data_IF_732592854540
#
_entry.id   IF_732592854540
#
_cell.length_a   1.000
_cell.length_b   1.000
_cell.length_c   1.000
_cell.angle_alpha   90.00
_cell.angle_beta   90.00
_cell.angle_gamma   90.00
#
_symmetry.space_group_name_H-M   'P 1'
#
loop_
_entity.id
_entity.type
_entity.pdbx_description
1 polymer ?
#
# COMPACT_ATOMS: atom_id res chain seq x y z
N UNK A 1 -8.14 -55.17 13.95
CA UNK A 1 -6.95 -54.52 14.07
C UNK A 1 -6.75 -53.10 12.89
N UNK A 2 -6.13 -53.92 12.03
CA UNK A 2 -5.51 -53.24 11.16
C UNK A 2 -6.14 -52.02 9.77
N UNK A 3 -7.90 -52.31 9.86
CA UNK A 3 -8.88 -51.63 9.38
C UNK A 3 -8.98 -50.07 9.60
N UNK A 4 -8.54 -49.93 11.15
CA UNK A 4 -8.76 -48.97 11.52
C UNK A 4 -7.91 -47.50 11.26
N UNK A 5 -6.45 -47.86 11.08
CA UNK A 5 -5.16 -46.77 10.68
C UNK A 5 -5.66 -46.67 9.39
N UNK A 6 -6.19 -47.25 8.59
CA UNK A 6 -6.51 -46.51 7.00
C UNK A 6 -7.53 -45.43 6.64
N UNK A 7 -8.49 -45.53 7.86
CA UNK A 7 -9.82 -44.42 7.87
C UNK A 7 -9.43 -43.40 8.69
N UNK A 8 -8.06 -43.43 9.83
CA UNK A 8 -7.32 -41.96 10.26
C UNK A 8 -6.47 -41.70 9.40
N UNK A 9 -5.65 -41.90 8.62
CA UNK A 9 -4.84 -41.81 7.66
C UNK A 9 -5.41 -40.87 6.56
N UNK A 10 -6.77 -41.39 6.10
CA UNK A 10 -7.25 -40.69 5.45
C UNK A 10 -8.19 -39.12 5.85
N UNK A 11 -8.10 -38.52 7.02
CA UNK A 11 -9.10 -37.75 7.74
C UNK A 11 -7.70 -36.55 7.93
N UNK A 12 -6.63 -36.82 7.65
CA UNK A 12 -5.95 -35.33 7.27
C UNK A 12 -4.84 -34.97 6.49
N UNK A 13 -5.42 -35.92 4.95
CA UNK A 13 -4.45 -34.92 4.24
C UNK A 13 -5.13 -33.92 3.48
N UNK A 14 -4.06 -32.69 3.91
CA UNK A 14 -5.06 -31.05 3.22
C UNK A 14 -5.10 -31.09 1.93
N UNK A 15 -6.22 -30.97 1.75
CA UNK A 15 -7.26 -31.09 0.70
C UNK A 15 -6.14 -30.20 -0.60
N UNK A 16 -5.98 -30.18 -1.38
CA UNK A 16 -5.49 -29.47 -2.73
C UNK A 16 -6.74 -27.73 -2.93
N UNK A 17 -5.95 -26.80 -2.88
CA UNK A 17 -6.55 -25.74 -2.79
C UNK A 17 -7.60 -25.46 -3.64
N UNK A 18 -8.24 -24.94 -3.27
CA UNK A 18 -9.53 -24.73 -4.36
C UNK A 18 -9.69 -23.16 -4.50
N UNK A 19 -10.67 -23.28 -5.82
CA UNK A 19 -10.75 -21.87 -6.55
C UNK A 19 -11.57 -20.65 -4.88
N UNK A 20 -12.54 -21.34 -4.51
CA UNK A 20 -13.24 -20.42 -3.87
C UNK A 20 -12.58 -20.36 -2.41
N UNK A 21 -11.57 -21.09 -2.08
CA UNK A 21 -10.84 -20.63 -0.44
C UNK A 21 -10.37 -19.59 -1.26
N UNK A 22 -9.50 -19.12 -2.07
CA UNK A 22 -8.54 -18.19 -2.83
C UNK A 22 -9.77 -16.97 -2.39
N UNK A 23 -10.87 -17.04 -3.48
CA UNK A 23 -11.76 -16.00 -3.49
C UNK A 23 -12.53 -15.32 -1.64
N UNK A 24 -12.66 -16.17 -1.05
CA UNK A 24 -12.90 -16.22 0.25
C UNK A 24 -11.94 -15.49 1.25
N UNK A 25 -10.67 -15.68 1.21
CA UNK A 25 -9.19 -14.93 1.69
C UNK A 25 -9.18 -13.72 1.09
N UNK A 26 -9.35 -13.50 -0.27
CA UNK A 26 -9.00 -12.57 -1.05
C UNK A 26 -9.79 -11.18 -0.64
N UNK A 27 -11.20 -11.52 -0.48
CA UNK A 27 -12.37 -10.77 -1.30
C UNK A 27 -12.72 -9.86 0.40
N UNK A 28 -11.85 -10.13 1.34
CA UNK A 28 -12.20 -9.51 2.48
C UNK A 28 -10.60 -8.56 1.70
N UNK A 29 -9.74 -8.86 2.12
CA UNK A 29 -8.89 -7.79 1.39
C UNK A 29 -8.86 -7.03 0.16
N UNK A 30 -9.74 -7.16 -0.51
CA UNK A 30 -10.24 -5.68 -1.39
C UNK A 30 -11.09 -5.11 -0.37
N UNK A 31 -11.90 -5.52 0.12
CA UNK A 31 -12.78 -4.68 0.84
C UNK A 31 -12.09 -3.52 1.95
N UNK A 32 -10.80 -4.72 2.44
CA UNK A 32 -9.70 -3.35 3.05
C UNK A 32 -9.10 -2.73 2.82
N UNK A 33 -8.77 -2.94 1.69
CA UNK A 33 -8.14 -1.54 0.93
C UNK A 33 -8.84 -0.77 0.27
N UNK A 34 -10.00 -0.85 -0.06
CA UNK A 34 -10.96 0.45 -0.68
C UNK A 34 -11.54 1.46 0.25
N UNK A 35 -11.38 0.41 1.71
CA UNK A 35 -12.05 1.23 3.06
C UNK A 35 -11.19 1.70 2.99
N UNK A 36 -9.79 1.68 2.88
CA UNK A 36 -8.42 2.23 3.34
C UNK A 36 -8.63 3.62 2.45
N UNK A 37 -8.85 3.42 1.01
CA UNK A 37 -8.88 4.54 0.02
C UNK A 37 -9.60 5.63 0.74
N UNK A 38 -10.92 5.25 1.26
CA UNK A 38 -12.18 5.97 1.55
C UNK A 38 -11.64 7.04 2.34
N UNK A 39 -10.90 6.53 3.57
CA UNK A 39 -10.30 7.07 5.15
C UNK A 39 -9.42 8.55 4.55
N UNK A 40 -8.59 8.07 3.44
CA UNK A 40 -8.10 9.23 3.26
C UNK A 40 -8.80 10.26 2.45
N UNK A 41 -9.78 9.90 1.83
CA UNK A 41 -10.48 10.88 1.40
C UNK A 41 -11.64 11.85 1.87
N UNK A 42 -11.77 10.97 3.16
CA UNK A 42 -12.98 11.59 4.27
C UNK A 42 -11.96 12.42 5.27
N UNK A 43 -10.36 12.33 5.44
CA UNK A 43 -9.91 13.38 5.93
C UNK A 43 -9.86 14.59 4.92
N UNK A 44 -9.23 14.60 3.69
CA UNK A 44 -9.01 15.48 2.56
C UNK A 44 -10.16 16.03 2.46
N UNK A 45 -12.43 15.45 2.49
CA UNK A 45 -13.02 16.56 2.71
C UNK A 45 -13.03 16.94 3.96
N UNK A 46 -13.11 16.82 5.41
CA UNK A 46 -12.80 17.66 6.38
C UNK A 46 -11.93 18.87 6.44
N UNK A 47 -10.43 18.38 6.09
CA UNK A 47 -9.53 19.73 6.13
C UNK A 47 -10.18 20.41 4.61
N UNK A 48 -10.75 20.21 3.94
CA UNK A 48 -11.13 21.26 2.72
C UNK A 48 -12.59 22.09 3.42
N UNK A 49 -12.88 21.79 4.82
CA UNK A 49 -14.01 22.80 4.72
C UNK A 49 -13.35 23.54 6.79
N UNK A 50 -12.00 23.25 6.65
CA UNK A 50 -11.45 24.52 7.63
C UNK A 50 -10.94 25.98 7.25
N UNK A 51 -10.41 27.05 7.88
CA UNK A 51 -10.49 28.17 7.78
C UNK A 51 -9.75 28.62 6.67
N UNK A 52 -8.51 28.18 6.25
CA UNK A 52 -7.36 27.56 5.61
C UNK A 52 -6.95 26.32 4.57
N UNK A 53 -8.05 26.05 3.77
CA UNK A 53 -8.23 24.76 3.28
C UNK A 53 -7.29 24.34 2.30
N UNK A 54 -6.51 25.39 1.38
CA UNK A 54 -5.90 24.99 0.42
C UNK A 54 -4.23 25.04 1.34
N UNK A 55 -3.84 25.46 2.10
CA UNK A 55 -2.66 25.33 3.20
C UNK A 55 -3.01 24.29 4.18
N UNK A 56 -3.85 23.89 4.53
CA UNK A 56 -3.76 22.69 5.47
C UNK A 56 -3.84 21.34 4.83
N UNK A 57 -4.59 20.87 3.49
CA UNK A 57 -4.47 20.14 2.63
C UNK A 57 -3.20 20.13 1.99
N UNK A 58 -2.41 21.39 1.57
CA UNK A 58 -1.12 20.96 1.31
C UNK A 58 -0.37 20.61 1.98
N UNK A 59 0.04 21.37 3.47
CA UNK A 59 0.45 20.58 4.63
C UNK A 59 0.04 19.61 5.50
N UNK A 60 -0.96 18.72 4.71
CA UNK A 60 -1.37 17.30 5.88
C UNK A 60 -0.78 16.55 4.39
N UNK A 61 -0.95 16.83 3.09
CA UNK A 61 -0.04 15.59 2.08
C UNK A 61 1.54 15.84 1.56
N UNK A 62 1.87 16.99 2.26
CA UNK A 62 3.08 17.07 2.24
C UNK A 62 3.79 16.31 3.85
N UNK A 63 2.92 16.48 4.31
CA UNK A 63 3.41 15.76 6.13
C UNK A 63 3.22 13.92 5.95
N UNK A 64 2.36 13.94 5.62
CA UNK A 64 1.81 12.52 5.06
C UNK A 64 2.49 11.82 3.78
N UNK A 65 3.08 12.53 3.33
CA UNK A 65 3.76 11.90 1.76
C UNK A 65 5.21 11.59 2.13
N UNK A 66 5.80 12.70 3.06
CA UNK A 66 7.47 12.35 3.78
C UNK A 66 7.11 11.61 4.58
N UNK A 67 6.16 11.34 5.82
CA UNK A 67 6.60 10.32 6.55
C UNK A 67 6.52 8.72 6.31
N UNK A 68 5.34 8.66 5.60
CA UNK A 68 5.29 7.34 4.78
C UNK A 68 6.01 7.17 4.18
N UNK A 69 6.43 7.95 3.25
CA UNK A 69 7.84 7.58 2.38
C UNK A 69 8.95 6.48 2.65
N UNK A 70 9.64 7.66 4.49
CA UNK A 70 10.42 6.84 5.45
C UNK A 70 10.45 6.14 5.75
N UNK A 71 9.02 5.82 6.66
CA UNK A 71 8.22 4.36 7.26
C UNK A 71 7.97 3.96 6.43
N UNK A 72 8.14 3.58 5.10
CA UNK A 72 7.77 2.36 4.47
C UNK A 72 7.88 1.18 4.44
N UNK A 73 9.20 1.11 5.30
CA UNK A 73 9.17 -0.58 6.12
C UNK A 73 8.29 -1.30 6.65
N UNK A 74 7.74 -0.32 7.21
CA UNK A 74 6.31 -0.84 8.37
C UNK A 74 5.58 -1.69 7.36
N UNK A 75 5.43 -1.64 6.10
CA UNK A 75 4.37 -2.59 5.36
C UNK A 75 5.11 -3.69 4.91
N UNK A 76 6.57 -4.14 5.10
CA UNK A 76 6.69 -5.34 5.03
C UNK A 76 6.65 -6.03 6.45
N UNK A 77 6.06 -5.71 7.44
CA UNK A 77 5.91 -6.47 8.76
C UNK A 77 5.14 -7.85 8.79
N UNK A 78 4.08 -7.62 7.84
CA UNK A 78 3.30 -8.73 7.47
C UNK A 78 3.62 -9.84 6.96
N UNK A 79 4.12 -9.44 5.52
CA UNK A 79 5.07 -10.41 5.08
C UNK A 79 6.50 -11.58 5.55
N UNK A 80 6.80 -10.23 6.11
CA UNK A 80 8.01 -10.85 7.44
C UNK A 80 7.19 -11.81 8.54
N UNK A 81 6.40 -11.59 8.76
CA UNK A 81 5.75 -12.48 9.89
C UNK A 81 4.92 -13.62 9.27
N UNK A 82 4.51 -13.56 8.25
CA UNK A 82 3.64 -14.61 7.13
C UNK A 82 5.22 -15.38 7.33
N UNK A 83 6.10 -15.19 6.91
CA UNK A 83 7.09 -15.87 6.48
C UNK A 83 7.83 -16.89 7.76
N UNK A 84 8.26 -15.94 8.89
CA UNK A 84 8.92 -16.57 9.95
C UNK A 84 8.25 -16.74 11.26
N UNK A 85 6.70 -16.25 11.54
CA UNK A 85 6.54 -16.27 12.80
C UNK A 85 5.95 -17.78 12.89
N UNK A 86 6.11 -18.79 14.04
CA UNK A 86 5.87 -19.92 13.93
C UNK A 86 6.00 -19.89 15.56
N UNK A 87 5.91 -19.39 16.40
CA UNK A 87 6.30 -19.61 17.94
C UNK A 87 5.76 -17.94 18.80
N UNK A 88 5.07 -18.14 19.63
CA UNK A 88 5.47 -16.79 20.61
C UNK A 88 6.45 -16.06 20.92
N UNK A 89 7.57 -16.44 21.00
CA UNK A 89 8.63 -15.95 20.99
C UNK A 89 9.32 -15.20 19.49
N UNK A 90 8.78 -15.67 18.50
CA UNK A 90 9.33 -15.38 17.03
C UNK A 90 8.32 -13.74 17.26
N UNK A 91 6.81 -13.52 17.43
CA UNK A 91 6.20 -12.36 17.56
C UNK A 91 7.42 -11.52 18.08
N UNK A 92 7.69 -11.40 19.08
CA UNK A 92 8.45 -9.98 20.10
C UNK A 92 9.64 -10.09 19.38
N UNK A 93 10.55 -11.75 18.60
CA UNK A 93 11.84 -11.19 17.63
C UNK A 93 11.68 -10.35 16.63
N UNK A 94 10.08 -10.48 16.26
CA UNK A 94 9.89 -9.55 15.00
C UNK A 94 9.50 -8.77 15.19
N UNK A 95 8.70 -8.26 15.98
CA UNK A 95 8.07 -7.00 16.45
C UNK A 95 9.75 -6.27 16.89
N UNK A 96 10.71 -6.34 17.91
CA UNK A 96 12.13 -5.95 18.40
C UNK A 96 12.87 -5.96 16.91
N UNK A 97 12.82 -6.91 15.71
CA UNK A 97 13.97 -6.72 14.67
C UNK A 97 12.94 -5.62 13.95
N UNK A 98 11.83 -5.51 13.43
CA UNK A 98 11.10 -4.07 12.90
C UNK A 98 11.04 -3.08 13.48
N UNK A 99 11.29 -2.74 14.87
CA UNK A 99 11.20 -1.62 15.67
C UNK A 99 12.89 -1.34 15.53
N UNK A 100 13.76 -2.21 15.56
CA UNK A 100 14.94 -1.90 15.48
C UNK A 100 15.39 -1.45 13.95
N UNK A 101 14.57 -1.54 12.96
CA UNK A 101 14.87 -1.37 11.19
C UNK A 101 14.10 0.29 11.13
N UNK A 102 12.96 0.77 11.93
CA UNK A 102 12.53 1.38 11.97
C UNK A 102 13.12 3.10 13.12
N UNK A 103 13.78 2.47 13.80
CA UNK A 103 15.10 3.86 14.56
C UNK A 103 15.30 4.61 13.57
N UNK A 104 16.13 4.31 12.50
CA UNK A 104 16.96 5.15 11.83
C UNK A 104 15.91 5.73 11.06
N UNK A 105 14.83 5.46 10.27
CA UNK A 105 14.07 6.00 9.92
C UNK A 105 13.00 7.31 10.48
N UNK A 106 12.66 6.83 11.80
CA UNK A 106 12.44 7.52 12.92
C UNK A 106 12.57 8.91 13.28
N UNK A 107 14.29 8.34 13.16
CA UNK A 107 14.95 9.19 13.53
C UNK A 107 15.64 10.42 12.61
N UNK A 108 15.38 9.76 11.21
CA UNK A 108 15.77 10.94 10.34
C UNK A 108 14.48 11.49 10.52
N UNK A 109 13.37 11.31 10.33
CA UNK A 109 11.55 12.30 10.07
C UNK A 109 12.22 12.77 11.38
N UNK A 110 12.63 12.49 12.66
CA UNK A 110 12.09 13.40 13.69
C UNK A 110 13.20 14.48 13.57
N UNK A 111 14.69 13.93 13.03
CA UNK A 111 15.68 15.22 12.87
C UNK A 111 15.28 16.40 11.88
N UNK A 112 14.97 15.79 10.79
CA UNK A 112 14.09 16.73 9.65
C UNK A 112 12.86 17.68 9.89
N UNK A 113 11.85 16.92 10.84
CA UNK A 113 10.94 17.88 11.49
C UNK A 113 11.29 18.63 12.41
N UNK A 114 12.10 18.16 13.49
CA UNK A 114 12.37 19.80 14.58
C UNK A 114 13.48 20.33 14.61
N UNK A 115 14.33 20.23 13.18
CA UNK A 115 15.63 20.76 13.19
C UNK A 115 15.12 22.21 12.04
N UNK A 116 16.17 23.24 11.71
CA UNK A 116 15.84 23.65 10.28
C UNK A 116 16.01 22.84 9.02
N UNK A 117 16.51 21.80 8.88
CA UNK A 117 16.27 20.78 7.71
C UNK A 117 14.63 20.53 7.57
N UNK A 118 14.27 20.73 8.33
CA UNK A 118 12.41 20.73 7.90
C UNK A 118 11.94 22.06 7.54
N UNK A 119 12.68 23.26 7.36
CA UNK A 119 12.05 24.27 6.69
C UNK A 119 12.78 24.18 5.62
N UNK A 120 13.59 23.73 5.15
CA UNK A 120 14.21 23.45 3.64
C UNK A 120 13.73 22.23 3.16
N UNK A 121 12.55 21.38 3.81
CA UNK A 121 12.55 20.17 3.15
C UNK A 121 10.83 20.60 2.88
N UNK A 122 10.27 21.19 4.14
CA UNK A 122 8.39 21.63 3.70
C UNK A 122 8.34 23.20 2.85
N UNK A 123 9.36 24.00 3.02
CA UNK A 123 9.73 25.30 2.38
C UNK A 123 10.04 25.47 0.83
N UNK A 124 11.21 24.12 0.59
CA UNK A 124 12.31 24.58 -0.64
C UNK A 124 11.62 23.10 -1.45
N UNK A 125 11.44 22.11 -0.68
CA UNK A 125 11.01 20.80 -1.99
C UNK A 125 9.42 20.66 -1.54
N UNK A 126 8.83 21.31 -0.92
CA UNK A 126 6.88 21.04 -1.03
C UNK A 126 6.62 22.10 -1.38
N UNK A 127 7.07 23.30 -1.20
CA UNK A 127 6.71 24.57 -1.44
C UNK A 127 6.06 25.69 -0.50
N UNK A 128 5.67 25.26 0.74
CA UNK A 128 4.89 25.57 1.25
C UNK A 128 5.61 26.86 2.04
N UNK A 129 4.44 27.90 2.46
CA UNK A 129 4.40 28.89 2.98
C UNK A 129 4.88 28.84 4.48
N UNK A 130 5.51 29.93 5.37
CA UNK A 130 5.40 29.59 6.66
C UNK A 130 4.55 28.96 7.41
N UNK A 131 3.29 29.68 7.79
CA UNK A 131 1.76 28.50 8.21
C UNK A 131 2.00 27.42 7.85
N UNK A 132 1.88 26.77 6.22
CA UNK A 132 2.01 25.42 6.44
C UNK A 132 3.41 24.56 6.18
N UNK A 133 4.33 25.26 6.65
CA UNK A 133 5.27 24.52 6.97
C UNK A 133 5.70 24.30 8.41
N UNK A 134 5.27 25.10 9.87
CA UNK A 134 4.78 24.56 10.96
C UNK A 134 3.40 23.52 10.83
N UNK A 135 2.49 23.76 10.29
CA UNK A 135 1.03 22.51 10.22
C UNK A 135 2.18 21.51 9.73
N UNK A 136 2.65 21.34 8.83
CA UNK A 136 3.51 19.83 8.37
C UNK A 136 4.41 19.76 9.24
N UNK A 137 5.20 20.63 9.58
CA UNK A 137 5.67 19.66 11.01
C UNK A 137 5.12 19.16 12.09
N UNK A 138 3.82 19.66 12.58
CA UNK A 138 2.86 19.12 13.41
C UNK A 138 2.74 17.71 12.99
N UNK A 139 2.17 17.79 11.93
CA UNK A 139 1.34 16.77 10.97
C UNK A 139 2.27 15.57 11.12
N UNK A 140 3.25 15.67 10.71
CA UNK A 140 4.57 14.58 11.11
C UNK A 140 4.97 14.05 12.39
N UNK A 141 4.88 15.04 13.41
CA UNK A 141 5.29 15.13 14.93
C UNK A 141 3.70 13.91 15.34
N UNK A 142 2.35 14.26 14.33
CA UNK A 142 1.65 13.65 15.09
C UNK A 142 1.91 11.61 14.53
N UNK A 143 2.00 12.06 13.55
CA UNK A 143 2.26 10.82 12.54
C UNK A 143 3.24 9.48 13.20
N UNK A 144 4.20 10.43 13.85
CA UNK A 144 5.32 9.31 14.03
C UNK A 144 5.12 8.49 15.27
N UNK A 145 3.86 9.28 16.29
CA UNK A 145 3.13 7.74 17.15
C UNK A 145 2.65 6.71 16.12
N UNK A 146 2.23 7.04 14.87
CA UNK A 146 1.68 5.59 14.65
C UNK A 146 2.22 4.11 14.23
N UNK A 147 3.71 4.82 14.42
CA UNK A 147 4.98 3.77 14.06
C UNK A 147 4.38 2.22 14.78
N UNK A 148 4.24 2.51 16.32
CA UNK A 148 4.22 1.56 17.08
C UNK A 148 2.84 0.21 16.43
N UNK A 149 1.73 1.32 16.22
CA UNK A 149 0.40 0.76 16.11
C UNK A 149 0.73 0.07 14.81
N UNK A 150 1.13 0.57 13.54
CA UNK A 150 1.31 -0.13 12.56
C UNK A 150 2.26 -1.50 12.29
N UNK A 151 3.22 -1.53 12.77
CA UNK A 151 3.68 -2.41 13.40
C UNK A 151 2.94 -3.52 14.50
N UNK A 152 1.96 -3.02 15.87
CA UNK A 152 0.90 -4.34 16.10
C UNK A 152 0.10 -4.93 14.73
N UNK A 153 -0.24 -4.12 14.19
CA UNK A 153 -1.36 -4.11 13.67
C UNK A 153 -0.64 -5.37 12.21
N UNK A 154 0.49 -5.13 11.91
CA UNK A 154 1.31 -5.98 10.51
C UNK A 154 1.34 -7.50 11.02
N UNK A 155 1.64 -7.39 12.60
CA UNK A 155 1.67 -8.88 13.32
C UNK A 155 0.22 -9.49 13.39
N UNK A 156 -0.61 -8.43 13.77
CA UNK A 156 -2.59 -8.92 14.20
C UNK A 156 -2.99 -9.66 12.56
N UNK A 157 -2.74 -8.94 11.79
CA UNK A 157 -2.80 -9.48 10.44
C UNK A 157 -2.58 -10.53 10.03
N UNK A 158 -1.04 -10.84 10.05
CA UNK A 158 -0.22 -11.88 9.69
C UNK A 158 -1.17 -12.91 10.17
N UNK A 159 -1.10 -13.04 11.72
CA UNK A 159 -1.78 -14.07 12.35
C UNK A 159 -3.37 -14.32 12.47
N UNK A 160 -3.87 -13.80 11.47
CA UNK A 160 -5.45 -13.48 11.58
C UNK A 160 -5.36 -13.99 10.01
N UNK A 161 -4.33 -13.49 9.02
CA UNK A 161 -4.48 -14.38 7.59
C UNK A 161 -3.90 -16.04 7.48
N UNK A 162 -2.79 -16.23 8.54
CA UNK A 162 -2.49 -17.85 8.38
C UNK A 162 -4.03 -18.40 9.12
N UNK A 163 -4.63 -18.19 10.01
CA UNK A 163 -5.25 -18.50 10.24
C UNK A 163 -6.64 -18.74 9.63
N UNK A 164 -6.66 -17.96 8.04
CA UNK A 164 -7.43 -17.57 7.45
C UNK A 164 -9.09 -17.25 7.71
N UNK A 165 -8.45 -16.00 8.77
CA UNK A 165 -9.95 -15.41 9.36
C UNK A 165 -9.73 -13.86 8.50
N UNK A 166 -9.64 -13.96 7.36
CA UNK A 166 -9.31 -12.52 6.37
C UNK A 166 -10.25 -11.45 6.99
N UNK A 167 -11.77 -11.81 6.98
CA UNK A 167 -13.06 -11.04 7.12
C UNK A 167 -13.05 -10.23 8.27
N UNK A 168 -12.13 -10.36 9.42
CA UNK A 168 -11.90 -10.15 10.91
C UNK A 168 -10.91 -8.39 10.41
N UNK A 169 -10.09 -8.66 9.60
CA UNK A 169 -9.20 -7.56 8.80
C UNK A 169 -10.73 -6.21 8.00
N UNK A 170 -11.06 -7.05 7.37
CA UNK A 170 -12.04 -5.94 6.84
C UNK A 170 -12.95 -5.11 8.20
N UNK A 171 -13.56 -6.16 8.78
CA UNK A 171 -14.27 -5.48 10.32
C UNK A 171 -13.52 -4.21 11.22
N UNK A 172 -11.81 -4.80 11.18
CA UNK A 172 -11.14 -3.73 12.16
C UNK A 172 -10.90 -2.49 11.00
N UNK A 173 -10.67 -3.03 9.55
CA UNK A 173 -10.72 -1.16 8.84
C UNK A 173 -12.06 -1.02 9.23
N UNK A 174 -13.40 -1.37 9.28
CA UNK A 174 -14.55 -0.52 9.37
C UNK A 174 -14.35 0.13 10.83
N UNK A 175 -13.68 -0.50 11.89
CA UNK A 175 -13.51 0.11 12.96
C UNK A 175 -12.72 1.49 12.96
N UNK A 176 -11.59 1.41 11.89
CA UNK A 176 -10.84 2.29 11.62
C UNK A 176 -11.86 3.31 10.88
N UNK A 177 -12.45 3.56 10.11
CA UNK A 177 -13.29 4.24 9.67
C UNK A 177 -14.19 4.80 10.08
N UNK A 178 -14.91 4.30 10.92
CA UNK A 178 -15.62 4.93 12.38
C UNK A 178 -14.95 5.27 13.21
N UNK A 179 -13.99 5.43 13.85
CA UNK A 179 -12.92 5.91 14.93
C UNK A 179 -12.38 7.39 13.80
N UNK A 180 -12.12 7.25 12.92
CA UNK A 180 -11.41 8.44 11.78
C UNK A 180 -12.64 9.52 11.66
N UNK A 181 -14.10 9.25 11.88
CA UNK A 181 -15.15 10.22 11.46
C UNK A 181 -15.22 10.57 12.94
N UNK A 182 -15.21 9.98 13.49
CA UNK A 182 -15.15 10.28 15.15
C UNK A 182 -14.20 11.31 15.69
N UNK A 183 -13.03 10.77 15.32
CA UNK A 183 -11.78 11.67 16.02
C UNK A 183 -11.96 13.20 14.82
N UNK A 184 -12.28 12.94 13.50
CA UNK A 184 -12.86 14.48 12.75
C UNK A 184 -13.45 15.46 13.66
N UNK A 185 -14.51 14.66 13.76
CA UNK A 185 -15.62 15.71 14.97
C UNK A 185 -15.30 15.75 16.03
N UNK A 186 -13.99 15.52 16.62
CA UNK A 186 -14.24 15.71 18.09
C UNK A 186 -12.56 16.64 18.33
N UNK A 187 -11.75 15.73 17.72
CA UNK A 187 -9.92 16.82 17.66
C UNK A 187 -9.98 17.80 17.60
N UNK A 188 -11.10 18.78 16.55
CA UNK A 188 -11.13 20.20 15.73
C UNK A 188 -11.16 21.02 17.36
N UNK A 189 -12.16 20.67 18.53
CA UNK A 189 -12.02 20.77 19.95
C UNK A 189 -10.36 21.58 20.34
N UNK A 190 -9.64 20.78 19.84
CA UNK A 190 -8.40 20.75 20.39
C UNK A 190 -7.17 21.17 19.57
N UNK A 191 -7.25 21.05 18.15
CA UNK A 191 -6.10 21.22 17.44
C UNK A 191 -6.78 21.76 16.34
N UNK A 192 -5.97 22.22 15.18
CA UNK A 192 -6.04 23.02 14.24
C UNK A 192 -4.94 22.66 13.25
N UNK A 193 -6.04 23.00 12.00
CA UNK A 193 -4.79 22.73 10.73
C UNK A 193 -4.50 21.51 10.32
N UNK A 194 -3.49 21.17 9.96
CA UNK A 194 -3.79 19.48 9.82
C UNK A 194 -3.14 18.99 10.24
N UNK A 195 -2.89 19.00 11.48
CA UNK A 195 -2.54 18.17 13.39
C UNK A 195 -3.96 17.78 13.00
N UNK A 196 -5.02 18.22 12.99
CA UNK A 196 -6.21 17.66 13.06
C UNK A 196 -6.16 16.13 12.07
N UNK A 197 -6.15 16.25 10.81
CA UNK A 197 -5.75 14.92 9.90
C UNK A 197 -4.81 13.93 10.21
N UNK A 198 -3.86 14.40 10.85
CA UNK A 198 -2.80 13.19 11.17
C UNK A 198 -2.79 12.86 12.44
N UNK A 199 -3.91 13.82 13.57
CA UNK A 199 -3.98 13.04 14.89
C UNK A 199 -4.93 11.85 14.76
N UNK A 200 -6.23 12.25 13.93
CA UNK A 200 -7.08 11.08 13.66
C UNK A 200 -6.61 10.31 13.18
N UNK A 201 -5.67 10.50 12.12
CA UNK A 201 -5.31 9.27 11.45
C UNK A 201 -4.30 8.23 12.61
N UNK A 202 -4.03 8.96 13.16
CA UNK A 202 -3.02 8.10 14.25
C UNK A 202 -4.46 6.89 15.41
N UNK A 203 -5.22 8.07 15.95
CA UNK A 203 -6.05 7.43 16.21
C UNK A 203 -6.92 5.94 15.87
N UNK A 204 -7.27 6.20 14.89
CA UNK A 204 -7.71 5.10 13.70
C UNK A 204 -7.26 4.42 13.70
N UNK A 205 -5.68 3.94 13.27
CA UNK A 205 -4.42 3.02 13.25
C UNK A 205 -4.69 2.32 14.55
N UNK A 206 -4.43 3.20 15.78
CA UNK A 206 -4.70 2.50 17.02
C UNK A 206 -5.43 1.88 17.53
N UNK A 207 -6.56 2.13 16.86
CA UNK A 207 -8.35 1.41 17.68
C UNK A 207 -8.31 0.47 15.92
N UNK A 208 -7.78 0.10 15.05
CA UNK A 208 -7.56 -0.57 14.01
C UNK A 208 -6.80 -1.79 14.56
N UNK A 209 -5.25 -1.50 15.39
CA UNK A 209 -4.70 -2.51 15.67
C UNK A 209 -4.92 -3.02 16.84
N UNK A 210 -5.68 -2.12 18.19
CA UNK A 210 -6.69 -2.78 19.11
C UNK A 210 -7.85 -3.77 18.35
N UNK A 211 -8.32 -3.59 17.94
CA UNK A 211 -9.86 -4.60 17.46
C UNK A 211 -8.71 -5.88 16.58
N UNK A 212 -8.10 -5.65 15.67
CA UNK A 212 -7.66 -6.56 14.60
C UNK A 212 -6.53 -7.56 15.91
N UNK A 213 -5.99 -7.00 17.59
CA UNK A 213 -5.32 -8.13 18.46
C UNK A 213 -6.20 -8.59 18.91
N UNK A 214 -7.50 -7.67 19.20
CA UNK A 214 -8.49 -8.58 20.18
C UNK A 214 -8.80 -10.16 19.46
N UNK A 215 -9.04 -10.39 18.80
CA UNK A 215 -9.36 -11.49 17.66
C UNK A 215 -7.79 -12.15 17.21
N UNK A 216 -6.98 -11.34 17.14
CA UNK A 216 -5.73 -12.20 16.64
C UNK A 216 -5.16 -13.17 17.93
N UNK A 217 -5.50 -12.52 19.13
CA UNK A 217 -5.33 -13.08 20.53
C UNK A 217 -5.24 -14.60 20.63
N UNK A 218 -6.29 -15.26 20.31
CA UNK A 218 -6.61 -16.36 19.93
C UNK A 218 -5.41 -17.20 19.15
N UNK A 219 -5.14 -16.66 18.18
CA UNK A 219 -4.20 -17.25 16.77
C UNK A 219 -3.21 -17.36 17.96
N UNK A 220 -2.75 -16.12 18.40
CA UNK A 220 -1.56 -15.74 18.92
C UNK A 220 -1.32 -16.96 20.20
N UNK A 221 -2.22 -17.86 21.24
CA UNK A 221 -2.12 -18.12 21.91
C UNK A 221 -2.18 -19.61 21.50
N UNK A 222 -2.49 -19.82 20.50
CA UNK A 222 -2.75 -21.28 19.69
C UNK A 222 -0.96 -21.70 19.67
N UNK A 223 -0.50 -20.95 19.07
CA UNK A 223 1.36 -20.57 18.96
C UNK A 223 2.06 -21.63 19.70
N UNK A 224 2.87 -22.39 19.79
CA UNK A 224 3.94 -23.03 20.27
C UNK A 224 4.99 -21.43 21.18
N UNK A 225 5.03 -21.97 22.47
CA UNK A 225 5.92 -20.65 23.85
C UNK A 225 7.32 -20.82 22.42
N UNK A 226 7.51 -21.50 22.41
CA UNK A 226 9.21 -21.95 22.00
C UNK A 226 9.25 -22.77 21.05
N UNK A 227 9.96 -22.56 19.39
CA UNK A 227 10.80 -23.38 18.64
C UNK A 227 11.48 -23.61 18.57
N UNK A 228 12.69 -24.75 18.88
CA UNK A 228 13.36 -25.45 18.59
C UNK A 228 14.44 -24.67 17.79
N UNK A 229 14.67 -24.85 16.42
CA UNK A 229 15.26 -24.03 15.26
C UNK A 229 15.04 -22.60 14.85
N UNK A 230 16.08 -21.75 15.73
CA UNK A 230 15.90 -20.14 15.22
C UNK A 230 16.64 -19.84 14.44
N UNK A 231 15.87 -18.67 13.92
CA UNK A 231 15.98 -18.18 12.44
C UNK A 231 17.08 -17.06 13.37
N UNK A 232 17.63 -16.41 12.31
CA UNK A 232 18.91 -15.65 12.79
C UNK A 232 18.43 -14.31 11.89
N UNK A 233 19.23 -13.22 13.13
CA UNK A 233 18.24 -11.65 12.62
C UNK A 233 19.11 -11.23 11.71
N UNK A 234 20.17 -11.85 10.83
CA UNK A 234 20.78 -11.40 9.78
C UNK A 234 19.62 -12.14 8.26
N UNK A 235 19.02 -13.36 8.72
CA UNK A 235 18.21 -13.94 8.25
C UNK A 235 16.53 -13.15 7.42
N UNK A 236 16.54 -12.41 8.64
CA UNK A 236 15.15 -11.16 9.02
C UNK A 236 15.83 -10.55 8.15
N UNK A 237 16.50 -9.88 7.91
CA UNK A 237 17.41 -8.55 7.52
C UNK A 237 17.47 -9.42 5.65
N UNK A 238 18.51 -10.18 5.76
CA UNK A 238 18.24 -10.72 4.15
C UNK A 238 16.87 -10.95 3.23
N UNK A 239 15.77 -11.40 4.25
CA UNK A 239 14.62 -11.04 3.34
C UNK A 239 14.17 -10.25 3.41
N UNK A 240 13.89 -9.02 4.48
CA UNK A 240 13.29 -7.81 4.70
C UNK A 240 14.01 -6.23 3.48
N UNK A 241 15.02 -6.06 3.71
CA UNK A 241 15.73 -5.30 2.92
C UNK A 241 15.30 -5.48 1.46
N UNK A 242 15.15 -6.50 0.48
CA UNK A 242 14.74 -6.84 -0.74
C UNK A 242 13.21 -6.04 -1.04
N UNK A 243 12.21 -6.25 0.07
CA UNK A 243 10.78 -6.17 0.40
C UNK A 243 10.83 -4.37 0.03
N UNK A 244 11.67 -3.84 1.18
CA UNK A 244 11.48 -2.59 1.20
C UNK A 244 12.28 -1.79 0.26
N UNK A 245 13.19 -2.36 -0.58
CA UNK A 245 13.49 -1.72 -1.93
C UNK A 245 12.38 -1.36 -2.95
N UNK A 246 11.60 -2.79 -2.90
CA UNK A 246 11.13 -2.97 -3.69
C UNK A 246 9.55 -2.19 -3.67
N UNK A 247 9.24 -2.14 -2.32
CA UNK A 247 8.23 -1.21 -1.92
C UNK A 247 8.07 0.50 -2.77
N UNK A 248 9.45 0.93 -1.85
CA UNK A 248 9.92 2.18 -2.27
C UNK A 248 9.94 2.50 -3.60
N UNK A 249 10.39 0.99 -4.89
CA UNK A 249 10.22 1.64 -5.98
C UNK A 249 9.39 1.94 -6.56
N UNK A 250 7.74 1.81 -6.23
CA UNK A 250 6.85 2.49 -6.50
C UNK A 250 6.69 3.79 -6.74
N UNK A 251 7.09 4.55 -5.54
CA UNK A 251 7.44 5.78 -5.27
C UNK A 251 8.23 6.53 -6.06
N UNK A 252 9.48 5.93 -6.24
CA UNK A 252 10.39 6.09 -7.20
C UNK A 252 10.33 5.68 -8.67
N UNK A 253 9.49 5.55 -9.34
CA UNK A 253 8.49 5.20 -10.38
C UNK A 253 8.27 6.33 -10.36
N UNK A 254 6.80 6.82 -10.03
CA UNK A 254 6.24 7.99 -10.23
C UNK A 254 6.76 9.07 -9.72
N UNK A 255 7.93 9.39 -9.35
CA UNK A 255 9.02 10.57 -9.10
C UNK A 255 9.52 10.50 -10.62
N UNK A 256 10.29 9.39 -11.03
CA UNK A 256 10.79 9.78 -11.98
C UNK A 256 10.37 9.82 -13.48
N UNK A 257 9.10 9.71 -13.82
CA UNK A 257 7.60 9.80 -14.62
C UNK A 257 7.50 11.54 -14.36
N UNK A 258 7.35 12.28 -13.04
CA UNK A 258 7.08 13.46 -13.08
C UNK A 258 8.38 14.17 -13.34
N UNK A 259 9.63 13.84 -13.16
CA UNK A 259 10.52 14.18 -13.60
C UNK A 259 10.69 14.95 -15.19
N UNK A 260 10.24 13.83 -15.74
CA UNK A 260 9.89 13.51 -17.27
C UNK A 260 8.91 14.50 -17.52
N UNK A 261 8.03 14.44 -17.32
CA UNK A 261 6.72 15.26 -17.67
C UNK A 261 6.68 16.69 -17.20
N UNK A 262 7.57 16.97 -16.41
CA UNK A 262 7.64 18.50 -16.13
C UNK A 262 8.82 19.11 -17.61
N UNK A 263 9.48 17.81 -18.50
CA UNK A 263 10.05 18.53 -19.60
C UNK A 263 9.27 18.73 -20.89
N UNK A 264 8.01 18.43 -21.12
CA UNK A 264 6.83 18.32 -21.74
C UNK A 264 6.63 19.93 -22.12
N UNK A 265 6.04 20.14 -23.22
CA UNK A 265 5.53 21.85 -23.28
C UNK A 265 4.68 22.46 -22.64
N UNK A 266 3.71 21.54 -22.15
CA UNK A 266 2.39 21.75 -21.34
C UNK A 266 2.70 20.52 -20.12
N UNK A 267 3.73 20.81 -19.44
CA UNK A 267 4.27 20.20 -18.00
C UNK A 267 3.01 19.99 -16.91
N UNK A 268 2.69 21.22 -17.01
CA UNK A 268 1.53 21.61 -15.15
C UNK A 268 0.37 20.44 -16.08
N UNK A 269 -0.44 21.05 -17.26
CA UNK A 269 -1.44 19.81 -18.05
C UNK A 269 -1.16 18.50 -17.76
N UNK A 270 -0.13 18.06 -18.19
CA UNK A 270 0.96 16.68 -18.25
C UNK A 270 0.71 16.05 -16.80
N UNK A 271 1.36 16.65 -16.14
CA UNK A 271 1.62 16.20 -14.72
C UNK A 271 0.38 16.21 -13.87
N UNK A 272 -0.51 16.94 -14.15
CA UNK A 272 -1.82 17.32 -13.57
C UNK A 272 -2.96 15.76 -13.96
N UNK A 273 -2.94 15.91 -14.83
CA UNK A 273 -3.63 14.66 -15.82
C UNK A 273 -2.89 12.81 -15.84
N UNK A 274 -1.81 12.95 -15.75
CA UNK A 274 -0.74 12.01 -15.36
C UNK A 274 -1.35 11.52 -13.89
N UNK A 275 -1.62 12.73 -13.02
CA UNK A 275 -2.16 12.42 -11.32
C UNK A 275 -3.35 11.94 -11.46
N UNK A 276 -4.43 11.81 -11.74
CA UNK A 276 -5.86 11.90 -12.27
C UNK A 276 -6.03 10.51 -12.94
N UNK A 277 -4.92 10.27 -13.87
CA UNK A 277 -4.94 8.42 -14.21
C UNK A 277 -4.31 7.49 -13.51
N UNK A 278 -3.06 8.04 -13.06
CA UNK A 278 -2.69 7.52 -11.58
C UNK A 278 -3.14 7.17 -10.43
N UNK A 279 -4.11 7.92 -10.06
CA UNK A 279 -4.94 8.29 -9.20
C UNK A 279 -6.27 7.04 -9.19
N UNK A 280 -6.55 7.13 -10.61
CA UNK A 280 -7.66 6.27 -10.57
C UNK A 280 -7.06 4.76 -10.88
N UNK A 281 -6.10 4.65 -11.64
CA UNK A 281 -5.68 3.48 -12.22
C UNK A 281 -5.14 2.55 -10.55
N UNK A 282 -4.78 3.97 -9.91
CA UNK A 282 -4.22 2.65 -8.46
C UNK A 282 -5.05 2.60 -7.73
N UNK A 283 -6.72 3.15 -7.26
CA UNK A 283 -7.80 2.81 -6.92
C UNK A 283 -8.36 1.44 -7.41
N UNK A 284 -8.42 1.71 -8.88
CA UNK A 284 -9.02 0.18 -9.09
C UNK A 284 -8.26 -1.20 -9.29
N UNK A 285 -7.00 -0.75 -8.75
CA UNK A 285 -5.87 -2.04 -9.21
C UNK A 285 -5.15 -2.49 -7.90
N UNK A 286 -5.69 -1.53 -7.06
CA UNK A 286 -5.06 -1.66 -5.34
C UNK A 286 -5.08 -3.03 -5.02
N UNK A 287 -6.66 -3.32 -4.85
CA UNK A 287 -6.61 -4.92 -4.28
C UNK A 287 -6.05 -5.91 -4.83
N UNK A 288 -5.50 -6.03 -6.38
CA UNK A 288 -4.61 -6.35 -6.49
C UNK A 288 -3.28 -7.33 -6.12
N UNK A 289 -2.57 -5.65 -5.23
CA UNK A 289 -1.35 -6.23 -4.26
C UNK A 289 -1.64 -7.05 -2.92
N UNK A 290 -2.74 -7.38 -2.66
CA UNK A 290 -2.79 -8.67 -1.90
C UNK A 290 -2.47 -9.78 -2.61
N UNK A 291 -2.33 -10.04 -3.42
CA UNK A 291 -2.00 -11.26 -4.22
C UNK A 291 -1.20 -11.99 -3.61
N UNK A 292 -0.35 -11.31 -3.54
CA UNK A 292 1.16 -11.18 -2.84
C UNK A 292 1.14 -11.98 -0.95
N UNK A 293 0.23 -11.22 -0.39
CA UNK A 293 -0.24 -12.23 0.51
C UNK A 293 -1.11 -13.55 0.44
N UNK A 294 -1.93 -13.47 -0.54
CA UNK A 294 -2.87 -14.63 -0.89
C UNK A 294 -1.71 -15.90 -1.13
N UNK A 295 -0.61 -15.43 -1.98
CA UNK A 295 0.04 -17.01 -2.40
C UNK A 295 0.96 -17.00 -1.41
N UNK A 296 1.51 -16.08 -0.73
CA UNK A 296 2.42 -16.36 0.36
C UNK A 296 1.76 -17.03 1.74
N UNK A 297 0.50 -17.45 1.54
CA UNK A 297 -0.73 -17.65 2.64
C UNK A 297 -0.95 -18.90 2.06
N UNK A 298 -1.91 -19.09 1.12
CA UNK A 298 -2.67 -20.41 0.74
C UNK A 298 -1.71 -21.26 0.07
N UNK A 299 -0.85 -20.96 -1.08
CA UNK A 299 0.27 -21.83 -1.42
C UNK A 299 1.36 -22.32 -0.64
N UNK A 300 0.90 -23.61 -0.36
CA UNK A 300 1.56 -24.75 0.96
C UNK A 300 2.30 -25.92 0.07
N UNK A 301 1.61 -26.21 -1.34
CA UNK A 301 2.43 -27.41 -2.02
C UNK A 301 2.73 -26.81 -3.28
N UNK A 302 3.26 -26.93 -4.14
CA UNK A 302 3.71 -26.84 -5.50
C UNK A 302 2.57 -27.10 -6.56
N UNK A 303 1.89 -27.59 -6.05
CA UNK A 303 0.66 -28.00 -6.81
C UNK A 303 -0.34 -26.78 -6.90
N UNK A 304 -0.64 -26.48 -5.31
CA UNK A 304 -1.25 -25.26 -5.46
C UNK A 304 -1.04 -23.88 -6.35
N UNK A 305 0.51 -23.89 -6.93
CA UNK A 305 0.81 -23.04 -7.55
C UNK A 305 0.19 -22.73 -9.16
N UNK A 306 -0.23 -23.57 -9.20
CA UNK A 306 -1.32 -24.01 -10.84
C UNK A 306 -2.26 -23.18 -10.39
N UNK A 307 -3.35 -23.01 -8.72
CA UNK A 307 -4.49 -22.96 -8.67
C UNK A 307 -4.39 -21.08 -8.50
N UNK A 308 -3.37 -20.88 -8.03
CA UNK A 308 -3.00 -19.73 -7.50
C UNK A 308 -2.85 -18.79 -9.12
N UNK A 309 -2.32 -19.85 -10.01
CA UNK A 309 -2.10 -18.76 -11.59
C UNK A 309 -3.36 -18.96 -12.07
N UNK A 310 -4.49 -19.86 -12.16
CA UNK A 310 -5.47 -19.66 -12.41
C UNK A 310 -6.57 -18.77 -11.67
N UNK A 311 -6.76 -18.29 -10.67
CA UNK A 311 -6.97 -17.30 -10.09
C UNK A 311 -7.02 -15.98 -10.46
N UNK A 312 -5.55 -15.95 -10.08
CA UNK A 312 -4.92 -14.37 -11.24
C UNK A 312 -5.28 -14.22 -12.27
N UNK A 313 -5.34 -14.78 -13.04
CA UNK A 313 -5.95 -14.83 -14.36
C UNK A 313 -7.30 -14.51 -14.69
N UNK A 314 -8.00 -15.13 -13.19
CA UNK A 314 -9.64 -14.77 -13.49
C UNK A 314 -9.60 -13.56 -12.52
N UNK A 315 -9.03 -12.74 -11.98
CA UNK A 315 -8.81 -11.35 -11.38
C UNK A 315 -8.27 -10.38 -12.54
N UNK A 316 -7.00 -10.35 -12.81
CA UNK A 316 -6.67 -10.22 -14.19
C UNK A 316 -8.13 -9.94 -14.79
N UNK A 317 -8.60 -10.85 -15.52
CA UNK A 317 -10.17 -10.64 -16.60
C UNK A 317 -11.25 -9.60 -15.61
N UNK A 318 -10.96 -9.91 -14.21
CA UNK A 318 -12.15 -9.07 -13.64
C UNK A 318 -11.46 -7.90 -13.63
N UNK A 319 -10.62 -7.60 -13.14
CA UNK A 319 -10.41 -5.77 -13.07
C UNK A 319 -9.77 -5.23 -14.13
N UNK A 320 -9.39 -5.55 -16.07
CA UNK A 320 -9.61 -5.55 -16.64
C UNK A 320 -10.53 -5.32 -17.51
N UNK A 321 -11.57 -6.08 -17.08
CA UNK A 321 -13.13 -5.95 -17.36
C UNK A 321 -13.66 -4.51 -17.03
N UNK A 322 -13.31 -4.45 -15.89
CA UNK A 322 -13.85 -3.31 -15.08
C UNK A 322 -13.36 -1.92 -14.87
N UNK A 323 -11.57 -2.04 -15.57
CA UNK A 323 -11.19 -0.75 -16.63
C UNK A 323 -11.59 -0.48 -17.89
N UNK A 324 -11.73 -1.45 -18.45
CA UNK A 324 -12.67 -1.29 -19.72
C UNK A 324 -14.34 -0.71 -19.37
N UNK A 325 -14.96 -1.11 -18.47
CA UNK A 325 -16.01 -0.57 -18.58
C UNK A 325 -15.87 0.69 -17.98
N UNK A 326 -15.37 1.32 -17.14
CA UNK A 326 -15.31 2.37 -16.71
C UNK A 326 -14.39 3.84 -16.91
N UNK A 327 -13.26 3.09 -18.34
CA UNK A 327 -12.84 4.13 -18.95
C UNK A 327 -13.04 3.91 -20.51
N UNK A 328 -13.23 2.95 -20.96
CA UNK A 328 -14.50 3.30 -22.21
C UNK A 328 -16.07 3.37 -22.67
N UNK A 329 -16.38 3.23 -21.23
CA UNK A 329 -17.99 4.08 -21.68
C UNK A 329 -18.38 5.06 -21.01
N UNK A 330 -19.26 5.90 -21.25
CA UNK A 330 -19.60 7.09 -20.95
C UNK A 330 -20.04 7.02 -19.59
N UNK A 331 -19.22 6.47 -18.82
CA UNK A 331 -19.00 6.61 -17.34
C UNK A 331 -18.18 7.02 -16.90
N UNK A 332 -16.80 7.01 -17.76
CA UNK A 332 -15.70 7.94 -18.20
C UNK A 332 -16.10 9.59 -17.68
N UNK A 333 -16.55 9.88 -18.74
CA UNK A 333 -16.80 11.01 -18.51
C UNK A 333 -17.84 11.63 -17.15
N UNK A 334 -18.82 10.79 -16.67
CA UNK A 334 -18.94 10.92 -15.58
C UNK A 334 -18.37 10.97 -14.52
N UNK A 335 -17.26 10.00 -14.07
CA UNK A 335 -16.29 9.96 -13.31
C UNK A 335 -15.53 11.02 -13.22
N UNK A 336 -14.60 11.69 -14.28
CA UNK A 336 -13.90 12.80 -14.94
C UNK A 336 -14.71 13.90 -14.31
N UNK A 337 -15.74 14.57 -15.10
CA UNK A 337 -16.53 15.97 -14.93
C UNK A 337 -17.45 15.45 -13.97
N UNK A 338 -18.50 14.79 -13.18
CA UNK A 338 -19.51 14.07 -12.79
C UNK A 338 -18.83 14.15 -11.08
N UNK A 339 -17.87 13.45 -11.03
CA UNK A 339 -17.21 12.77 -9.81
C UNK A 339 -16.34 13.66 -9.42
N UNK A 340 -14.79 13.89 -10.30
CA UNK A 340 -13.86 14.69 -9.91
C UNK A 340 -14.07 15.97 -10.25
N UNK A 341 -15.08 16.86 -10.98
CA UNK A 341 -15.31 18.42 -11.22
C UNK A 341 -14.18 18.58 -12.11
N UNK A 342 -13.35 17.89 -12.62
CA UNK A 342 -12.15 18.09 -13.98
C UNK A 342 -12.73 19.03 -15.06
N UNK A 343 -11.73 19.76 -15.12
CA UNK A 343 -11.90 20.70 -16.20
C UNK A 343 -11.77 20.28 -17.81
N UNK A 344 -12.55 20.63 -18.68
CA UNK A 344 -12.99 20.09 -20.02
C UNK A 344 -12.14 19.78 -20.82
N UNK A 345 -10.74 19.90 -20.46
CA UNK A 345 -9.26 20.64 -21.19
C UNK A 345 -8.79 19.31 -20.22
N UNK A 346 -8.56 19.00 -18.94
CA UNK A 346 -7.84 18.09 -17.96
C UNK A 346 -8.54 17.21 -18.63
N UNK A 347 -9.97 16.76 -18.77
CA UNK A 347 -10.63 15.31 -18.83
C UNK A 347 -10.48 14.77 -20.18
N UNK A 348 -10.08 15.57 -21.35
CA UNK A 348 -9.77 15.34 -22.82
C UNK A 348 -8.26 14.72 -23.09
N UNK A 349 -7.71 15.66 -21.44
CA UNK A 349 -6.31 15.31 -22.38
C UNK A 349 -5.89 13.94 -21.47
N UNK A 350 -6.82 13.94 -20.44
CA UNK A 350 -6.34 12.48 -19.55
C UNK A 350 -7.16 11.06 -20.60
N UNK A 351 -7.92 11.09 -21.20
CA UNK A 351 -8.73 10.18 -21.95
C UNK A 351 -7.63 9.24 -22.53
N UNK A 352 -6.74 9.78 -23.49
CA UNK A 352 -6.35 8.74 -23.89
C UNK A 352 -5.62 7.46 -22.95
N UNK A 353 -4.78 8.39 -21.82
CA UNK A 353 -4.21 7.82 -21.15
C UNK A 353 -4.79 6.20 -20.10
N UNK A 354 -6.00 6.81 -19.97
CA UNK A 354 -7.52 5.70 -19.35
C UNK A 354 -7.77 4.40 -20.17
N UNK A 355 -7.63 4.88 -21.63
CA UNK A 355 -8.16 3.57 -22.42
C UNK A 355 -6.86 2.48 -22.47
N UNK A 356 -5.76 2.63 -21.92
CA UNK A 356 -4.97 1.77 -22.31
C UNK A 356 -4.92 1.27 -20.62
N UNK A 357 -5.44 1.49 -19.72
CA UNK A 357 -5.08 1.34 -18.46
C UNK A 357 -5.38 -0.06 -18.15
N UNK A 358 -6.15 -0.85 -18.79
CA UNK A 358 -6.88 -2.04 -18.61
C UNK A 358 -5.15 -3.14 -18.49
N UNK A 359 -4.00 -2.35 -19.60
CA UNK A 359 -3.23 -3.47 -19.82
C UNK A 359 -2.39 -3.57 -18.47
N UNK A 360 -2.79 -2.29 -17.30
CA UNK A 360 -2.05 -2.81 -15.88
C UNK A 360 -2.32 -3.82 -15.20
N UNK A 361 -3.24 -4.35 -15.43
CA UNK A 361 -4.11 -5.58 -14.83
C UNK A 361 -3.13 -6.91 -14.76
N UNK A 362 -2.70 -7.16 -15.38
CA UNK A 362 -1.64 -8.39 -15.95
C UNK A 362 -0.45 -8.50 -15.15
N UNK A 363 0.34 -6.97 -15.65
CA UNK A 363 1.95 -6.82 -14.90
C UNK A 363 1.73 -6.49 -13.68
N UNK A 364 0.29 -6.34 -12.88
CA UNK A 364 0.35 -5.85 -11.49
C UNK A 364 0.07 -7.47 -10.42
N UNK A 365 -0.79 -8.17 -11.07
CA UNK A 365 -1.11 -9.18 -10.78
C UNK A 365 0.18 -10.31 -11.09
N UNK A 366 0.95 -10.70 -12.16
CA UNK A 366 2.18 -10.93 -12.46
C UNK A 366 3.14 -11.04 -11.24
N UNK A 367 3.60 -9.26 -10.53
CA UNK A 367 4.21 -8.55 -10.05
C UNK A 367 3.86 -9.30 -8.50
N UNK A 368 2.57 -8.91 -7.83
CA UNK A 368 1.96 -8.89 -6.97
C UNK A 368 2.13 -11.09 -6.68
N UNK A 369 1.97 -11.78 -7.61
CA UNK A 369 2.14 -13.40 -7.43
C UNK A 369 3.63 -13.95 -6.96
N UNK A 370 4.43 -13.16 -8.01
CA UNK A 370 5.57 -13.60 -8.46
C UNK A 370 6.52 -12.97 -6.49
N UNK A 371 5.90 -11.39 -6.65
CA UNK A 371 6.50 -11.37 -5.18
C UNK A 371 5.94 -12.13 -3.49
N UNK A 372 4.74 -12.79 -3.39
CA UNK A 372 4.33 -13.71 -2.66
C UNK A 372 4.40 -14.67 -2.80
N UNK A 373 5.02 -15.03 -3.73
CA UNK A 373 5.46 -17.08 -4.55
C UNK A 373 7.35 -16.36 -3.63
N UNK A 374 8.00 -15.73 -4.00
CA UNK A 374 9.42 -15.84 -3.61
C UNK A 374 9.55 -14.85 -2.34
N UNK A 375 8.56 -14.39 -1.40
CA UNK A 375 8.46 -14.34 -0.14
C UNK A 375 7.90 -15.70 0.67
N UNK A 376 7.33 -16.48 -0.15
CA UNK A 376 7.31 -17.66 0.84
C UNK A 376 8.23 -18.53 0.74
N UNK A 377 9.31 -18.34 -0.71
CA UNK A 377 10.23 -19.50 -0.41
C UNK A 377 11.60 -18.55 0.32
N UNK A 378 11.38 -17.39 0.58
CA UNK A 378 12.45 -16.93 1.22
C UNK A 378 13.49 -16.45 0.18
N UNK A 379 13.03 -16.46 -1.32
CA UNK A 379 14.04 -15.58 -1.90
C UNK A 379 14.01 -14.19 -2.49
N UNK A 380 14.36 -13.68 -1.49
CA UNK A 380 13.70 -12.31 -2.06
C UNK A 380 14.54 -11.44 -3.12
N UNK A 381 15.90 -11.31 -3.25
CA UNK A 381 16.94 -10.85 -3.28
C UNK A 381 16.66 -10.28 -5.06
N UNK A 382 15.84 -11.52 -5.68
CA UNK A 382 15.69 -10.93 -7.05
C UNK A 382 15.03 -9.74 -7.10
N UNK A 383 13.72 -9.39 -6.18
CA UNK A 383 12.55 -8.34 -5.89
C UNK A 383 13.38 -6.90 -5.83
N UNK A 384 15.00 -7.19 -5.28
CA UNK A 384 15.65 -5.58 -4.81
C UNK A 384 16.09 -5.04 -6.56
N UNK A 385 16.47 -6.00 -7.31
CA UNK A 385 16.83 -5.85 -8.50
C UNK A 385 15.78 -5.86 -9.15
N UNK A 386 14.50 -5.87 -9.17
CA UNK A 386 13.52 -5.52 -10.15
C UNK A 386 13.12 -4.43 -9.55
N UNK A 387 13.08 -4.05 -8.52
CA UNK A 387 12.83 -2.33 -7.55
C UNK A 387 13.57 -1.74 -8.76
N UNK A 388 15.08 -1.89 -8.69
CA UNK A 388 16.02 -1.11 -9.09
C UNK A 388 15.49 -0.81 -10.88
N UNK A 389 15.28 -2.13 -11.32
CA UNK A 389 14.95 -2.49 -12.99
C UNK A 389 13.82 -1.26 -13.33
N UNK A 390 12.46 -1.40 -12.44
CA UNK A 390 11.72 -0.85 -13.09
C UNK A 390 11.79 0.60 -13.30
N UNK A 391 12.90 1.22 -11.68
CA UNK A 391 13.21 3.10 -12.07
C UNK A 391 13.97 2.89 -13.32
N UNK A 392 14.67 2.49 -13.42
CA UNK A 392 15.17 2.56 -14.57
C UNK A 392 14.50 2.39 -15.99
N UNK A 393 13.89 1.49 -16.25
CA UNK A 393 12.79 1.32 -17.49
C UNK A 393 11.96 2.23 -17.43
N UNK A 394 11.39 2.91 -16.34
CA UNK A 394 10.24 3.79 -16.33
C UNK A 394 11.07 5.36 -17.00
N UNK A 395 12.34 5.34 -16.26
CA UNK A 395 13.02 6.83 -17.10
C UNK A 395 13.57 6.15 -18.41
N UNK A 396 14.02 5.27 -18.75
CA UNK A 396 14.02 5.12 -20.36
C UNK A 396 12.98 5.11 -20.70
N UNK A 397 11.94 4.65 -20.69
CA UNK A 397 10.34 5.26 -21.34
C UNK A 397 10.14 6.55 -21.53
N UNK A 398 10.21 6.71 -19.90
CA UNK A 398 9.82 8.61 -19.60
C UNK A 398 10.56 9.71 -20.97
N UNK A 399 11.72 9.06 -21.03
CA UNK A 399 13.38 9.89 -21.73
C UNK A 399 12.51 10.48 -23.05
N UNK A 400 11.57 9.57 -23.31
CA UNK A 400 10.82 9.76 -24.90
C UNK A 400 10.72 11.01 -24.95
N UNK A 401 10.23 11.97 -24.26
CA UNK A 401 9.68 13.61 -23.54
C UNK A 401 11.15 14.34 -24.40
N UNK A 402 12.39 13.95 -24.03
CA UNK A 402 12.91 14.90 -24.26
C UNK A 402 13.38 14.92 -26.40
N UNK A 403 12.56 13.92 -26.84
CA UNK A 403 13.20 14.11 -28.41
C UNK A 403 11.30 14.23 -28.93
N UNK A 404 10.50 14.07 -28.36
CA UNK A 404 8.83 14.09 -28.88
C UNK A 404 7.86 15.36 -27.29
N UNK A 405 8.32 16.93 -26.85
CA UNK A 405 8.20 17.24 -26.12
C UNK A 405 6.54 17.87 -25.96
N UNK A 406 6.05 17.49 -27.38
CA UNK A 406 4.43 18.01 -28.05
C UNK A 406 3.97 16.51 -27.56
N UNK A 407 4.45 15.45 -26.99
CA UNK A 407 3.81 14.45 -26.13
C UNK A 407 2.19 14.06 -25.53
N UNK A 408 1.36 13.51 -25.16
CA UNK A 408 0.54 13.33 -24.73
C UNK A 408 0.98 12.89 -23.59
N UNK A 409 1.67 14.00 -22.14
CA UNK A 409 1.99 13.52 -20.98
C UNK A 409 1.18 12.29 -20.10
N UNK A 410 -0.02 12.39 -20.40
CA UNK A 410 -0.81 11.57 -19.43
C UNK A 410 -0.27 10.57 -20.04
N UNK A 411 -0.27 9.92 -21.56
CA UNK A 411 -0.23 8.74 -22.25
C UNK A 411 1.21 8.37 -21.79
N UNK A 412 1.87 8.96 -22.49
CA UNK A 412 3.24 8.73 -21.90
C UNK A 412 3.72 8.06 -20.43
N UNK A 413 2.85 8.96 -19.66
CA UNK A 413 3.50 8.82 -18.37
C UNK A 413 2.62 7.27 -17.97
N UNK A 414 1.82 7.27 -18.40
CA UNK A 414 0.82 5.50 -17.82
C UNK A 414 1.61 4.42 -18.42
N UNK A 415 1.98 4.53 -19.84
CA UNK A 415 3.04 3.84 -20.54
C UNK A 415 4.20 3.35 -19.98
N UNK A 416 5.12 4.44 -19.52
CA UNK A 416 6.21 4.48 -18.62
C UNK A 416 6.48 3.62 -17.70
N UNK A 417 5.18 3.26 -16.49
CA UNK A 417 4.40 2.96 -15.75
C UNK A 417 4.48 1.69 -15.99
N UNK A 418 3.41 1.04 -16.95
CA UNK A 418 3.23 -0.20 -17.42
C UNK A 418 4.91 -0.63 -17.87
N UNK A 419 5.55 -0.05 -18.74
CA UNK A 419 6.52 -0.28 -19.10
C UNK A 419 7.85 -0.77 -18.05
N UNK A 420 7.10 0.06 -16.43
CA UNK A 420 8.52 -0.36 -15.57
C UNK A 420 8.11 -2.13 -14.98
N UNK A 421 6.93 -2.30 -14.89
CA UNK A 421 6.65 -3.92 -14.11
C UNK A 421 6.93 -5.19 -15.65
#
# INVERSE_FOLDING_TARGET
>A
ARMNQAEADTATAPGRLRLGECYRFFLPLVLMVELNMISKSVIHAFLARTETPSTTLASFNAGFTFYFAITSATEVTALLCLSYLKSRRDVFRLLAFMALILVVPLAVVMVITFTDLGEQVFGHWFGLIEQGRLEARQAVGFLTISAPFLLFRGVAFALLMMDRRTIIITWSTLVRLASLSVSLLVLPMWLDGAAIGAAALVVCMASEAIFAWLFAWRSFVRLPAVREARDTLLGYWRFAWPLIINGSAEMGVILVINLFLGRLSEAELAIAAFGVVHGLVSLLMAPMRNLTQSAQTLVKRPEDVRQMIVFSAQLVAIFAIAALVLFETPLRSWILKGVMGLTPELAAYSTPALTIAFVMAPFWACAALFRGLLARSRTTLSLALSGALRIMSAGAAASVSYAYPELNGALMGIGAWILSY
#
